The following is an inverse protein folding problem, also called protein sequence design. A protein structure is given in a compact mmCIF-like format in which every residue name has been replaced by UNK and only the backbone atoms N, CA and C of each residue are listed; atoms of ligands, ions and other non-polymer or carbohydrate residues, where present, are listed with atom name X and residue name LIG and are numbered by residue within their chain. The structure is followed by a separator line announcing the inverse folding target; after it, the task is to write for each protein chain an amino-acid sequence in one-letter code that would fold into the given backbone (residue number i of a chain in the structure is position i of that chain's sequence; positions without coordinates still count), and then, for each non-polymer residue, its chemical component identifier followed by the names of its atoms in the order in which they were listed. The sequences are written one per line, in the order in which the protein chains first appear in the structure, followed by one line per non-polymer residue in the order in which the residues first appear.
data_IF_197848731196
#
_entry.id   IF_197848731196
#
_cell.length_a   1.000
_cell.length_b   1.000
_cell.length_c   1.000
_cell.angle_alpha   90.00
_cell.angle_beta   90.00
_cell.angle_gamma   90.00
#
_symmetry.space_group_name_H-M   'P 1'
#
loop_
_entity.id
_entity.type
_entity.pdbx_description
1 polymer ?
#
# COMPACT_ATOMS: atom_id res chain seq x y z
N UNK A 1 10.27 -4.34 -14.14
CA UNK A 1 10.13 -4.96 -12.57
C UNK A 1 10.19 -6.42 -12.85
N UNK A 2 10.26 -7.09 -12.19
CA UNK A 2 10.61 -8.66 -12.20
C UNK A 2 9.28 -8.94 -11.43
N UNK A 3 9.24 -10.80 -11.41
CA UNK A 3 8.34 -11.16 -10.41
C UNK A 3 7.98 -10.98 -8.89
N UNK A 4 9.60 -10.98 -8.62
CA UNK A 4 9.32 -11.57 -7.17
C UNK A 4 9.43 -10.00 -6.64
N UNK A 5 9.77 -8.88 -7.01
CA UNK A 5 9.92 -7.29 -7.00
C UNK A 5 7.89 -6.82 -6.67
N UNK A 6 7.26 -7.63 -8.09
CA UNK A 6 5.70 -7.44 -8.10
C UNK A 6 5.23 -8.14 -7.03
N UNK A 7 5.25 -9.32 -6.69
CA UNK A 7 4.97 -9.97 -5.54
C UNK A 7 5.38 -9.37 -4.13
N UNK A 8 6.49 -8.97 -4.21
CA UNK A 8 6.91 -8.19 -2.55
C UNK A 8 6.15 -6.74 -2.77
N UNK A 9 6.01 -5.99 -3.69
CA UNK A 9 5.01 -4.93 -3.83
C UNK A 9 3.67 -5.13 -3.36
N UNK A 10 3.31 -6.08 -3.52
CA UNK A 10 1.94 -6.71 -3.40
C UNK A 10 1.64 -6.58 -2.21
N UNK A 11 2.61 -7.62 -1.33
CA UNK A 11 2.49 -7.69 0.01
C UNK A 11 2.59 -6.37 0.49
N UNK A 12 4.04 -5.62 0.61
CA UNK A 12 3.69 -4.32 0.76
C UNK A 12 2.73 -2.96 1.22
N UNK A 13 1.64 -3.12 -0.61
CA UNK A 13 0.48 -2.57 -0.66
C UNK A 13 -0.69 -3.24 0.32
N UNK A 14 -0.32 -4.40 0.67
CA UNK A 14 -1.74 -5.45 1.62
C UNK A 14 -1.66 -5.13 2.77
N UNK A 15 0.00 -4.17 3.32
CA UNK A 15 0.12 -4.30 4.91
C UNK A 15 -0.52 -2.88 5.37
N UNK A 16 -0.44 -1.95 4.83
CA UNK A 16 -1.49 -1.30 5.01
C UNK A 16 -2.98 -1.20 5.26
N UNK A 17 -3.47 -2.21 4.51
CA UNK A 17 -4.90 -2.49 4.59
C UNK A 17 -4.70 -3.66 6.10
N UNK A 18 -4.38 -4.37 5.93
CA UNK A 18 -4.21 -4.98 7.24
C UNK A 18 -4.27 -4.40 8.79
N UNK A 19 -3.39 -3.32 8.33
CA UNK A 19 -3.21 -2.88 9.46
C UNK A 19 -4.30 -1.69 10.30
N UNK A 20 -5.21 -1.40 9.26
CA UNK A 20 -6.61 -1.02 9.43
C UNK A 20 -7.54 -1.69 10.12
N UNK A 21 -7.47 -2.87 9.59
CA UNK A 21 -8.46 -3.61 10.49
C UNK A 21 -7.93 -4.46 11.93
N UNK A 22 -6.15 -4.07 11.99
CA UNK A 22 -5.75 -4.36 13.08
C UNK A 22 -5.72 -3.06 14.09
N UNK A 23 -5.57 -1.98 13.44
CA UNK A 23 -5.72 -0.33 14.31
C UNK A 23 -7.54 -0.25 14.84
N UNK A 24 -8.36 -0.61 14.57
CA UNK A 24 -9.58 -0.29 14.90
C UNK A 24 -10.18 -1.60 16.00
N UNK A 25 -9.79 -3.05 15.93
CA UNK A 25 -9.65 -3.84 16.55
C UNK A 25 -8.84 -3.62 18.22
N UNK A 26 -7.87 -3.16 17.97
CA UNK A 26 -6.88 -2.86 18.66
C UNK A 26 -7.20 -1.53 19.58
N UNK A 27 -7.51 -0.59 18.74
CA UNK A 27 -8.29 0.34 19.42
C UNK A 27 -9.83 0.33 20.02
N UNK A 28 -10.33 -0.39 19.94
CA UNK A 28 -12.12 -0.63 20.51
C UNK A 28 -11.25 -1.72 21.98
N UNK A 29 -10.52 -1.96 21.55
CA UNK A 29 -9.57 -2.92 22.79
C UNK A 29 -9.68 -2.44 23.59
N UNK A 30 -9.14 -0.99 24.10
CA UNK A 30 -8.94 0.08 24.83
C UNK A 30 -10.01 0.82 25.38
N UNK A 31 -10.89 -0.23 26.39
CA UNK A 31 -11.97 0.17 26.99
C UNK A 31 -11.86 0.62 28.38
N UNK A 32 -12.80 1.07 29.27
CA UNK A 32 -12.16 1.70 30.50
C UNK A 32 -12.06 0.63 31.55
N UNK A 33 -11.59 -0.69 31.10
CA UNK A 33 -11.05 -2.02 32.26
C UNK A 33 -9.30 -2.34 32.37
N UNK A 34 -8.90 -1.13 31.36
CA UNK A 34 -7.13 -1.06 31.59
C UNK A 34 -6.92 -0.61 32.53
N UNK A 35 -5.86 -0.52 33.17
CA UNK A 35 -4.87 0.50 33.55
C UNK A 35 -4.33 1.13 33.11
N UNK A 36 -4.19 2.83 33.35
CA UNK A 36 -3.49 3.58 32.93
C UNK A 36 -1.95 2.95 32.45
N UNK A 37 -1.11 2.51 32.67
CA UNK A 37 -0.15 1.75 32.46
C UNK A 37 -0.64 0.93 31.24
N UNK A 38 -1.31 0.09 31.20
CA UNK A 38 -1.75 -0.53 29.86
C UNK A 38 -2.13 0.38 28.86
N UNK A 39 -3.15 0.71 28.77
CA UNK A 39 -3.56 2.08 27.85
C UNK A 39 -2.21 2.60 27.38
N UNK A 40 -1.52 3.48 28.44
CA UNK A 40 -0.18 3.63 27.47
C UNK A 40 0.51 2.92 26.37
N UNK A 41 0.86 1.68 27.51
CA UNK A 41 1.96 1.07 26.52
C UNK A 41 1.00 0.63 24.70
N UNK A 42 -0.34 0.38 25.30
CA UNK A 42 -0.99 -0.14 23.92
C UNK A 42 -0.96 1.04 22.95
N UNK A 43 -1.11 2.53 23.33
CA UNK A 43 -1.00 4.05 22.81
C UNK A 43 0.27 3.96 22.05
N UNK A 44 1.39 3.87 22.87
CA UNK A 44 2.98 3.56 22.20
C UNK A 44 2.77 2.80 21.02
N UNK A 45 2.47 1.97 21.08
CA UNK A 45 2.92 0.65 20.68
C UNK A 45 1.56 0.91 18.89
N UNK A 46 0.80 1.30 19.03
CA UNK A 46 -0.17 1.98 18.43
C UNK A 46 -0.20 3.17 17.38
N UNK A 47 0.90 3.79 18.28
CA UNK A 47 1.47 5.22 17.25
C UNK A 47 2.84 4.99 16.52
N UNK A 48 3.67 4.08 16.86
CA UNK A 48 4.67 4.00 16.66
C UNK A 48 4.42 3.05 15.32
N UNK A 49 3.35 2.13 15.21
CA UNK A 49 3.26 1.15 13.87
C UNK A 49 2.46 1.97 13.12
N UNK A 50 1.22 3.57 13.72
CA UNK A 50 0.61 4.37 12.47
C UNK A 50 1.71 4.83 11.93
N UNK A 51 2.80 5.02 12.59
CA UNK A 51 4.19 6.55 12.03
C UNK A 51 4.63 5.80 10.61
N UNK A 52 4.60 4.35 11.17
CA UNK A 52 5.47 3.23 10.07
C UNK A 52 4.57 3.11 9.09
N UNK A 53 3.38 3.30 9.21
CA UNK A 53 2.38 2.46 8.19
C UNK A 53 2.19 4.02 7.32
N UNK A 54 2.13 4.72 8.11
CA UNK A 54 2.19 6.39 7.13
C UNK A 54 4.00 6.63 6.48
N UNK A 55 4.94 6.23 7.04
CA UNK A 55 6.21 6.29 5.92
C UNK A 55 5.77 5.25 4.54
N UNK A 56 5.84 4.12 5.42
CA UNK A 56 5.27 3.10 3.81
C UNK A 56 4.37 3.48 3.07
N UNK A 57 3.15 3.75 3.42
CA UNK A 57 2.04 4.99 2.33
C UNK A 57 2.84 5.74 1.18
N UNK A 58 3.51 6.37 2.52
CA UNK A 58 4.40 7.40 1.16
C UNK A 58 5.56 6.93 0.56
N UNK A 59 6.02 6.25 0.62
CA UNK A 59 7.16 5.28 0.03
C UNK A 59 6.84 4.31 -0.77
N UNK A 60 5.56 3.52 -0.70
CA UNK A 60 4.70 3.23 -2.11
C UNK A 60 4.00 4.21 -2.79
N UNK A 61 3.52 5.46 -2.64
CA UNK A 61 3.36 6.13 -3.33
C UNK A 61 4.05 6.76 -4.41
N UNK A 62 5.27 6.96 -3.79
CA UNK A 62 6.63 7.02 -4.60
C UNK A 62 6.86 6.20 -5.49
N UNK A 63 6.87 5.40 -5.19
CA UNK A 63 7.30 3.67 -5.64
C UNK A 63 6.06 3.56 -7.06
N UNK A 64 4.96 3.88 -6.91
CA UNK A 64 3.87 3.68 -8.09
C UNK A 64 3.95 4.75 -8.92
N UNK A 65 4.01 6.08 -8.28
CA UNK A 65 4.21 7.23 -8.84
C UNK A 65 5.52 7.07 -9.68
N UNK A 66 6.75 6.51 -9.68
CA UNK A 66 7.96 6.47 -10.38
C UNK A 66 7.82 5.64 -11.31
N UNK A 67 7.31 4.28 -10.97
CA UNK A 67 6.58 3.18 -11.93
C UNK A 67 5.98 3.66 -13.18
N UNK A 68 4.75 4.41 -12.46
CA UNK A 68 3.56 4.50 -13.79
C UNK A 68 4.50 5.64 -15.08
N UNK A 69 5.55 7.29 -14.61
CA UNK A 69 6.22 7.50 -15.27
C UNK A 69 7.51 6.73 -16.25
N UNK A 70 8.06 5.69 -15.51
CA UNK A 70 8.99 4.75 -16.18
C UNK A 70 8.62 3.79 -17.00
N UNK A 71 7.50 2.89 -17.02
CA UNK A 71 6.51 2.25 -17.34
C UNK A 71 5.89 2.17 -18.52
N UNK A 72 6.42 1.83 -19.60
CA UNK A 72 5.57 1.91 -21.01
C UNK A 72 4.02 1.20 -21.22
N UNK A 73 3.89 0.59 -20.07
CA UNK A 73 2.79 -0.47 -20.29
C UNK A 73 0.95 0.62 -19.34
N UNK A 74 1.67 1.33 -19.67
CA UNK A 74 0.44 2.92 -19.28
C UNK A 74 0.39 3.80 -20.27
N UNK A 75 -0.87 4.05 -21.52
CA UNK A 75 -0.93 4.91 -22.48
C UNK A 75 -0.44 6.30 -22.07
N UNK A 76 0.55 6.98 -22.69
CA UNK A 76 1.21 8.47 -22.10
C UNK A 76 0.09 9.33 -21.61
N UNK A 77 -1.04 9.80 -22.32
CA UNK A 77 -2.30 10.26 -22.49
C UNK A 77 -3.37 10.00 -20.82
N UNK A 78 -2.94 8.60 -20.39
CA UNK A 78 -3.84 7.81 -19.22
C UNK A 78 -2.31 8.47 -18.07
N UNK A 79 -1.43 8.81 -17.79
CA UNK A 79 -0.47 8.84 -17.28
C UNK A 79 -0.46 9.70 -15.57
N UNK A 80 -1.03 11.30 -16.79
CA UNK A 80 -1.32 12.01 -15.20
C UNK A 80 -2.98 11.79 -14.80
N UNK A 81 -3.64 11.01 -15.00
CA UNK A 81 -4.75 10.81 -14.67
C UNK A 81 -4.42 9.70 -13.90
N UNK A 82 -3.69 8.55 -13.70
CA UNK A 82 -2.94 7.49 -13.23
C UNK A 82 -2.56 8.24 -11.93
N UNK A 83 -2.04 9.33 -11.74
CA UNK A 83 -0.92 10.19 -11.08
C UNK A 83 -2.27 10.36 -10.27
N UNK A 84 -2.91 11.12 -10.65
CA UNK A 84 -4.21 11.91 -9.34
C UNK A 84 -4.60 11.01 -8.74
N UNK A 85 -4.95 9.57 -9.28
CA UNK A 85 -5.83 8.80 -9.07
C UNK A 85 -5.31 8.02 -7.96
N UNK A 86 -4.25 7.61 -8.12
CA UNK A 86 -3.22 7.01 -7.28
C UNK A 86 -2.80 7.98 -5.86
N UNK A 87 -2.93 9.59 -5.83
CA UNK A 87 -2.11 10.07 -4.71
C UNK A 87 -4.05 10.77 -4.29
N UNK A 88 -5.25 10.28 -4.50
CA UNK A 88 -6.23 10.50 -3.93
C UNK A 88 -6.52 9.06 -3.62
N UNK A 89 -6.98 8.18 -4.26
CA UNK A 89 -7.42 6.92 -4.22
C UNK A 89 -6.32 5.89 -3.43
N UNK A 90 -5.19 6.24 -3.42
CA UNK A 90 -4.12 5.73 -2.62
C UNK A 90 -4.55 4.07 -2.80
N UNK A 91 -4.68 4.10 -1.35
CA UNK A 91 -4.96 2.72 -0.71
C UNK A 91 -6.23 1.72 -1.41
N UNK A 92 -6.74 2.41 -2.06
CA UNK A 92 -7.76 1.29 -3.21
C UNK A 92 -6.98 1.42 -4.10
N UNK A 93 -6.09 2.70 -5.03
CA UNK A 93 -5.97 3.01 -6.16
C UNK A 93 -4.97 1.71 -6.51
N UNK A 94 -3.60 2.28 -5.40
CA UNK A 94 -2.83 1.22 -5.64
C UNK A 94 -2.80 -0.57 -5.68
N UNK A 95 -3.83 -1.42 -5.15
CA UNK A 95 -4.00 -2.24 -5.62
C UNK A 95 -4.47 -2.54 -7.49
N UNK A 96 -5.16 -2.00 -7.53
CA UNK A 96 -5.95 -1.69 -8.85
C UNK A 96 -4.95 -1.69 -10.28
N UNK A 97 -4.28 -0.48 -9.60
CA UNK A 97 -3.35 -0.14 -10.44
C UNK A 97 -1.86 -1.19 -10.32
N UNK A 98 -1.29 -2.07 -9.80
CA UNK A 98 -0.57 -3.20 -9.70
C UNK A 98 -1.42 -4.17 -10.52
N UNK A 99 -2.53 -4.46 -10.04
CA UNK A 99 -3.01 -5.42 -11.09
C UNK A 99 -2.64 -5.14 -12.25
N UNK A 100 -3.02 -4.47 -12.87
CA UNK A 100 -3.50 -3.90 -14.49
C UNK A 100 -2.47 -3.92 -15.15
N UNK A 101 -1.26 -2.85 -14.17
CA UNK A 101 -0.59 -2.10 -14.92
C UNK A 101 1.44 -2.91 -14.71
N UNK A 102 1.04 -3.76 -13.15
CA UNK A 102 2.33 -4.24 -13.25
C UNK A 102 2.25 -6.20 -12.93
N UNK A 103 1.26 -6.49 -12.72
CA UNK A 103 1.04 -7.53 -12.54
C UNK A 103 0.59 -8.67 -14.27
N UNK A 104 -0.65 -8.12 -14.46
CA UNK A 104 -0.82 -8.62 -15.81
C UNK A 104 0.40 -8.43 -17.11
N UNK A 105 0.99 -7.35 -17.19
CA UNK A 105 1.79 -7.30 -18.18
C UNK A 105 3.11 -8.49 -18.12
N UNK A 106 3.05 -8.86 -16.57
CA UNK A 106 4.33 -10.30 -16.80
C UNK A 106 3.73 -11.29 -16.60
N UNK A 107 2.55 -11.15 -16.92
CA UNK A 107 2.08 -12.58 -17.15
C UNK A 107 2.12 -12.37 -18.62
N UNK A 108 2.04 -11.75 -19.18
CA UNK A 108 1.45 -11.54 -20.97
C UNK A 108 3.00 -12.30 -21.56
N UNK A 109 4.07 -11.25 -20.69
CA UNK A 109 5.26 -11.53 -21.19
C UNK A 109 6.50 -12.85 -21.25
N UNK A 110 5.38 -13.66 -20.42
CA UNK A 110 5.69 -15.09 -20.31
C UNK A 110 4.97 -15.67 -21.21
N UNK A 111 4.40 -15.72 -21.95
CA UNK A 111 3.70 -16.52 -22.83
C UNK A 111 4.89 -16.35 -24.82
N UNK A 112 5.81 -15.71 -24.24
CA UNK A 112 7.41 -15.25 -25.60
C UNK A 112 8.23 -16.45 -24.90
N UNK A 113 7.98 -17.97 -24.77
CA UNK A 113 8.93 -18.78 -24.93
C UNK A 113 8.52 -20.10 -25.99
#
# INVERSE_FOLDING_TARGET
MNRSAAILLAIATALPIVYIFYFFTAFDSMNGQMTQEEMQAKFDLLFRLHLGTMALMVGLLVIYIAYLFKTENVPKDKKVLWAVVLFLGNILAMPVFWFLYVWKPLQRGGVAT
#
